data_IF_338834984798
#
_entry.id   IF_338834984798
#
_cell.length_a   1.000
_cell.length_b   1.000
_cell.length_c   1.000
_cell.angle_alpha   90.00
_cell.angle_beta   90.00
_cell.angle_gamma   90.00
#
_symmetry.space_group_name_H-M   'P 1'
#
loop_
_entity.id
_entity.type
_entity.pdbx_description
1 polymer ?
#
# COMPACT_ATOMS: atom_id res chain seq x y z
N UNK A 1 7.18 -38.20 4.05
CA UNK A 1 6.30 -38.87 4.67
C UNK A 1 5.84 -37.94 5.45
N UNK A 2 5.72 -36.45 6.47
CA UNK A 2 5.36 -35.85 7.39
C UNK A 2 4.65 -35.43 6.60
N UNK A 3 4.96 -34.32 5.50
CA UNK A 3 4.36 -33.53 4.72
C UNK A 3 3.11 -33.46 4.15
N UNK A 4 2.48 -34.68 3.42
CA UNK A 4 1.80 -35.52 2.89
C UNK A 4 0.17 -35.76 3.51
N UNK A 5 0.71 -35.67 5.15
CA UNK A 5 -0.35 -35.27 5.82
C UNK A 5 -1.22 -34.26 5.97
N UNK A 6 -0.30 -33.20 6.47
CA UNK A 6 -0.43 -32.00 7.13
C UNK A 6 -1.10 -31.32 5.98
N UNK A 7 -1.23 -31.70 5.04
CA UNK A 7 -1.83 -30.79 3.70
C UNK A 7 -3.43 -31.31 3.17
N UNK A 8 -3.60 -32.52 3.90
CA UNK A 8 -4.80 -33.38 3.31
C UNK A 8 -5.49 -32.74 4.57
N UNK A 9 -5.16 -32.45 5.77
CA UNK A 9 -5.93 -32.52 7.03
C UNK A 9 -6.48 -30.17 7.15
N UNK A 10 -5.95 -29.26 6.09
CA UNK A 10 -6.20 -27.93 5.80
C UNK A 10 -7.00 -27.82 5.59
N UNK A 11 -8.41 -26.95 6.76
CA UNK A 11 -9.05 -26.74 7.06
C UNK A 11 -9.30 -25.45 5.68
N UNK A 12 -10.40 -25.61 4.63
CA UNK A 12 -10.82 -24.21 4.16
C UNK A 12 -10.38 -22.55 5.10
N UNK A 13 -10.50 -22.78 6.15
CA UNK A 13 -10.64 -21.84 6.86
C UNK A 13 -9.17 -21.16 7.68
N UNK A 14 -8.23 -22.40 7.43
CA UNK A 14 -6.76 -22.34 7.84
C UNK A 14 -6.10 -21.49 6.67
N UNK A 15 -6.80 -22.49 5.42
CA UNK A 15 -5.81 -22.05 3.92
C UNK A 15 -6.30 -20.34 4.01
N UNK A 16 -7.52 -19.69 4.30
CA UNK A 16 -8.17 -18.54 4.05
C UNK A 16 -7.43 -17.71 5.03
N UNK A 17 -7.15 -18.05 6.41
CA UNK A 17 -6.32 -17.20 7.25
C UNK A 17 -4.97 -16.99 6.88
N UNK A 18 -4.14 -18.25 6.28
CA UNK A 18 -3.12 -17.97 5.70
C UNK A 18 -2.85 -17.10 4.97
N UNK A 19 -3.83 -17.15 3.79
CA UNK A 19 -3.55 -16.18 2.29
C UNK A 19 -3.54 -14.78 2.83
N UNK A 20 -4.84 -14.63 4.25
CA UNK A 20 -5.22 -13.39 4.56
C UNK A 20 -3.77 -12.64 5.23
N UNK A 21 -3.31 -13.64 6.20
CA UNK A 21 -1.97 -13.10 6.82
C UNK A 21 -0.61 -12.66 6.02
N UNK A 22 -0.71 -13.50 4.89
CA UNK A 22 0.55 -13.38 3.99
C UNK A 22 -0.13 -12.10 3.05
N UNK A 23 -1.10 -11.70 2.46
CA UNK A 23 -1.83 -10.19 2.11
C UNK A 23 -1.51 -9.08 2.83
N UNK A 24 -1.62 -9.44 4.51
CA UNK A 24 -1.24 -8.51 5.32
C UNK A 24 -0.15 -8.19 5.78
N UNK A 25 0.59 -9.12 5.78
CA UNK A 25 2.18 -8.83 5.40
C UNK A 25 2.70 -8.05 4.72
N UNK A 26 2.09 -8.35 3.03
CA UNK A 26 3.13 -7.70 2.11
C UNK A 26 2.26 -6.39 1.91
N UNK A 27 0.95 -6.04 2.54
CA UNK A 27 0.38 -4.43 2.43
C UNK A 27 1.80 -4.20 3.76
N UNK A 28 1.24 -4.40 4.61
CA UNK A 28 2.74 -3.56 5.86
C UNK A 28 3.90 -3.42 5.27
N UNK A 29 4.39 -4.61 4.97
CA UNK A 29 6.08 -4.46 4.16
C UNK A 29 6.02 -3.34 3.09
N UNK A 30 4.66 -3.40 2.13
CA UNK A 30 4.79 -2.34 1.30
C UNK A 30 4.94 -0.54 1.95
N UNK A 31 3.97 -0.40 2.37
CA UNK A 31 3.26 0.66 3.21
C UNK A 31 5.20 0.80 3.93
N UNK A 32 5.74 0.25 4.72
CA UNK A 32 7.06 0.74 5.81
C UNK A 32 8.43 1.12 4.28
N UNK A 33 8.14 -0.23 3.01
CA UNK A 33 9.03 0.28 2.17
C UNK A 33 9.16 0.97 1.59
N UNK A 34 7.48 2.04 1.23
CA UNK A 34 7.01 3.03 1.08
C UNK A 34 7.60 4.43 1.35
N UNK A 35 7.15 4.49 3.01
CA UNK A 35 7.18 5.51 3.75
C UNK A 35 9.02 5.43 4.04
N UNK A 36 9.98 4.87 3.83
CA UNK A 36 11.52 5.03 4.64
C UNK A 36 12.12 4.60 3.28
N UNK A 37 12.05 3.89 2.27
CA UNK A 37 13.36 2.90 1.71
C UNK A 37 13.22 3.83 0.64
N UNK A 38 11.69 4.45 -0.04
CA UNK A 38 11.22 4.64 -1.65
C UNK A 38 12.06 6.32 -1.89
N UNK A 39 12.54 6.90 -3.07
CA UNK A 39 13.50 7.69 -3.45
C UNK A 39 12.46 8.94 -2.87
N UNK A 40 11.25 8.96 -3.19
CA UNK A 40 10.08 9.68 -2.90
C UNK A 40 10.00 10.02 -1.55
N UNK A 41 10.72 9.12 -0.52
CA UNK A 41 10.10 9.75 0.55
C UNK A 41 11.28 10.62 1.39
N UNK A 42 11.70 11.07 0.97
CA UNK A 42 12.60 12.75 1.35
C UNK A 42 12.03 13.80 0.99
N UNK A 43 10.90 13.39 0.06
CA UNK A 43 10.22 14.77 -0.48
C UNK A 43 8.76 14.59 0.71
N UNK A 44 8.65 15.76 1.66
CA UNK A 44 7.03 16.09 2.73
C UNK A 44 6.00 16.00 0.74
N UNK A 45 4.76 15.37 1.62
CA UNK A 45 4.03 14.42 1.33
C UNK A 45 2.48 14.35 1.98
N UNK A 46 1.52 14.49 1.44
CA UNK A 46 0.37 14.04 2.26
C UNK A 46 0.10 12.51 2.85
N UNK A 47 0.06 12.22 3.51
CA UNK A 47 0.39 10.89 3.83
C UNK A 47 -0.03 9.72 2.92
N UNK A 48 -1.36 9.66 3.48
CA UNK A 48 -2.15 8.93 2.44
C UNK A 48 -1.88 8.76 0.39
N UNK A 49 -1.00 9.90 0.17
CA UNK A 49 -0.64 9.75 -1.28
C UNK A 49 1.17 9.07 -0.99
N UNK A 50 1.75 9.68 -0.06
CA UNK A 50 2.92 8.73 0.32
C UNK A 50 2.74 7.05 0.06
N UNK A 51 1.60 6.77 1.18
CA UNK A 51 1.22 5.12 1.39
C UNK A 51 0.62 4.45 -0.32
N UNK A 52 -0.20 5.31 -1.05
CA UNK A 52 -1.28 5.11 -1.88
C UNK A 52 -0.98 5.82 -3.22
N UNK A 53 -1.71 5.42 -4.23
CA UNK A 53 -1.69 6.62 -5.55
C UNK A 53 -3.55 6.56 -5.64
N UNK A 54 -4.62 6.15 -4.38
CA UNK A 54 -5.93 6.43 -4.23
C UNK A 54 -5.85 7.69 -4.19
N UNK A 55 -5.48 8.89 -3.66
CA UNK A 55 -5.97 10.48 -3.54
C UNK A 55 -5.46 10.72 -4.71
N UNK A 56 -4.24 9.99 -5.41
CA UNK A 56 -4.22 10.95 -7.13
C UNK A 56 -5.47 10.68 -7.55
N UNK A 57 -5.59 9.33 -7.64
CA UNK A 57 -6.75 8.75 -8.84
C UNK A 57 -8.00 9.46 -8.72
N UNK A 58 -8.46 9.74 -7.15
CA UNK A 58 -9.75 10.03 -6.36
C UNK A 58 -9.93 11.58 -7.63
N UNK A 59 -8.68 12.25 -7.23
CA UNK A 59 -8.38 13.72 -7.52
C UNK A 59 -8.75 13.89 -9.17
N UNK A 60 -8.28 12.41 -9.66
CA UNK A 60 -8.06 12.33 -11.31
C UNK A 60 -9.47 12.37 -11.98
N UNK A 61 -10.39 11.29 -11.50
CA UNK A 61 -11.77 11.64 -11.71
C UNK A 61 -12.66 12.68 -11.02
N UNK A 62 -12.33 13.53 -10.25
CA UNK A 62 -12.74 15.32 -10.07
C UNK A 62 -12.21 15.94 -11.15
N UNK A 63 -11.72 15.50 -11.82
CA UNK A 63 -10.59 16.36 -13.23
C UNK A 63 -9.55 18.02 -12.25
N UNK A 64 -9.17 17.21 -11.49
CA UNK A 64 -8.83 18.83 -10.56
C UNK A 64 -7.74 18.10 -9.75
N UNK A 65 -7.01 17.07 -10.61
CA UNK A 65 -5.56 16.82 -10.29
C UNK A 65 -4.53 17.78 -10.46
N UNK A 66 -4.52 18.68 -11.61
CA UNK A 66 -3.22 19.91 -11.76
C UNK A 66 -3.37 20.84 -11.13
N UNK A 67 -4.82 21.27 -10.24
CA UNK A 67 -4.46 22.18 -9.30
C UNK A 67 -4.63 21.58 -7.84
N UNK A 68 -4.80 20.10 -7.66
CA UNK A 68 -3.99 19.74 -6.77
C UNK A 68 -2.69 19.99 -6.61
N UNK A 69 -1.89 19.57 -7.33
CA UNK A 69 -0.79 19.06 -8.07
C UNK A 69 -0.02 20.70 -7.09
N UNK A 70 -0.62 21.84 -7.92
CA UNK A 70 -0.28 23.25 -7.50
C UNK A 70 -0.51 23.31 -6.33
N UNK A 71 -1.84 22.94 -5.78
CA UNK A 71 -1.11 23.08 -4.53
C UNK A 71 -0.05 22.25 -3.53
N UNK A 72 -0.08 21.13 -4.26
CA UNK A 72 1.17 20.66 -2.94
C UNK A 72 2.51 21.14 -3.19
N UNK A 73 2.95 21.35 -4.51
CA UNK A 73 3.87 22.33 -4.35
C UNK A 73 4.00 23.93 -3.98
N UNK A 74 2.78 24.47 -3.89
CA UNK A 74 2.72 25.48 -2.76
C UNK A 74 3.03 24.85 -1.28
N UNK A 75 2.58 24.21 -0.93
CA UNK A 75 2.55 22.83 0.75
C UNK A 75 4.25 22.66 1.02
N UNK A 76 4.28 22.01 -0.12
CA UNK A 76 5.79 20.60 -0.08
C UNK A 76 6.77 21.47 -0.68
N UNK A 77 6.79 21.65 -1.47
CA UNK A 77 7.64 22.28 -2.59
C UNK A 77 8.57 23.37 -2.25
N UNK A 78 9.80 23.00 -2.19
CA UNK A 78 10.72 23.45 -1.50
C UNK A 78 11.53 24.68 -2.77
#
# INVERSE_FOLDING_TARGET
MFIRYTVKDISPSQALALVAALALSWIIATIVYRLHFHPLSKYPGPFWARISAFPAYYRTKKQNRHIWFWQLQQKYGE
#
